data_IF_853084765331
#
_entry.id   IF_853084765331
#
_cell.length_a   1.000
_cell.length_b   1.000
_cell.length_c   1.000
_cell.angle_alpha   90.00
_cell.angle_beta   90.00
_cell.angle_gamma   90.00
#
_symmetry.space_group_name_H-M   'P 1'
#
loop_
_entity.id
_entity.type
_entity.pdbx_description
1 polymer ?
#
# COMPACT_ATOMS: atom_id res chain seq x y z
N UNK A 1 2.93 5.56 -4.21
CA UNK A 1 4.22 4.67 -3.75
C UNK A 1 4.37 3.12 -4.33
N UNK A 2 5.72 2.86 -5.30
CA UNK A 2 6.08 1.86 -5.31
C UNK A 2 6.79 1.04 -3.78
N UNK A 3 6.41 -0.09 -3.39
CA UNK A 3 6.92 -0.51 -2.76
C UNK A 3 7.57 -2.12 -3.10
N UNK A 4 9.15 -2.53 -2.89
CA UNK A 4 9.65 -3.32 -2.76
C UNK A 4 8.86 -4.34 -1.88
N UNK A 5 8.24 -5.55 -1.54
CA UNK A 5 8.11 -6.44 -0.94
C UNK A 5 8.65 -7.81 -1.31
N UNK A 6 9.90 -7.90 0.12
CA UNK A 6 11.14 -9.24 0.12
C UNK A 6 9.89 -10.56 1.07
N UNK A 7 9.27 -11.67 0.49
CA UNK A 7 9.18 -13.22 1.49
C UNK A 7 10.56 -13.31 1.69
N UNK A 8 10.66 -13.27 3.05
CA UNK A 8 11.80 -13.53 3.87
C UNK A 8 12.07 -15.70 3.07
N UNK A 9 13.55 -15.94 2.46
CA UNK A 9 13.19 -17.07 2.75
C UNK A 9 13.52 -17.43 1.07
N UNK A 10 12.16 -18.85 0.73
CA UNK A 10 11.89 -19.38 -0.35
C UNK A 10 12.85 -19.41 -1.39
N UNK A 11 13.64 -19.71 -1.24
CA UNK A 11 14.77 -20.04 -2.41
C UNK A 11 16.10 -20.82 -2.09
N UNK A 12 16.07 -22.78 -1.74
CA UNK A 12 16.66 -23.68 -1.51
C UNK A 12 18.33 -23.18 -2.14
N UNK A 13 19.27 -22.87 -0.84
CA UNK A 13 19.50 -23.40 0.22
C UNK A 13 18.80 -22.45 1.38
N UNK A 14 17.88 -21.14 1.01
CA UNK A 14 17.37 -20.15 1.83
C UNK A 14 16.01 -20.53 2.16
N UNK A 15 16.32 -21.30 3.39
CA UNK A 15 14.76 -22.24 4.00
C UNK A 15 13.88 -21.73 4.81
N UNK A 16 14.08 -20.93 6.28
CA UNK A 16 14.06 -20.06 6.72
C UNK A 16 14.12 -20.94 7.71
N UNK A 17 13.53 -21.03 9.21
CA UNK A 17 13.22 -21.55 10.11
C UNK A 17 12.25 -22.17 10.60
N UNK A 18 12.25 -23.31 11.17
CA UNK A 18 11.00 -24.84 10.75
C UNK A 18 11.00 -24.80 12.63
N UNK A 19 9.45 -23.93 13.10
CA UNK A 19 8.60 -24.03 14.42
C UNK A 19 7.65 -25.32 13.88
N UNK A 20 6.99 -24.54 14.68
CA UNK A 20 5.13 -25.26 14.45
C UNK A 20 4.90 -25.08 13.10
N UNK A 21 4.95 -24.01 12.60
CA UNK A 21 4.26 -23.91 11.05
C UNK A 21 6.09 -23.79 10.62
N UNK A 22 6.52 -23.30 9.37
CA UNK A 22 7.59 -23.27 8.44
C UNK A 22 7.45 -22.16 7.90
N UNK A 23 8.61 -21.20 8.24
CA UNK A 23 8.33 -19.67 8.01
C UNK A 23 8.69 -19.19 6.64
N UNK A 24 8.58 -19.85 5.54
CA UNK A 24 8.66 -19.73 4.21
C UNK A 24 7.59 -19.69 4.25
N UNK A 25 6.72 -20.60 4.03
CA UNK A 25 5.17 -20.64 3.79
C UNK A 25 4.49 -19.68 4.49
N UNK A 26 4.82 -18.95 5.86
CA UNK A 26 4.23 -17.98 6.41
C UNK A 26 4.59 -16.81 5.92
N UNK A 27 5.84 -16.39 5.31
CA UNK A 27 6.25 -14.95 4.61
C UNK A 27 5.61 -15.05 3.43
N UNK A 28 6.22 -16.17 2.77
CA UNK A 28 5.44 -16.39 1.03
C UNK A 28 3.59 -15.93 1.66
N UNK A 29 2.64 -16.65 2.55
CA UNK A 29 1.38 -16.17 2.34
C UNK A 29 0.83 -14.58 2.84
N UNK A 30 1.73 -14.36 3.36
CA UNK A 30 1.68 -12.66 4.76
C UNK A 30 2.35 -11.96 3.18
N UNK A 31 3.30 -12.41 2.49
CA UNK A 31 4.10 -11.64 1.26
C UNK A 31 2.68 -11.41 0.05
N UNK A 32 2.40 -12.53 -0.27
CA UNK A 32 1.28 -12.49 -1.12
C UNK A 32 0.11 -11.38 -1.02
N UNK A 33 -0.34 -11.92 0.36
CA UNK A 33 -1.35 -10.81 0.59
C UNK A 33 -1.51 -9.10 0.85
N UNK A 34 -0.19 -8.91 1.15
CA UNK A 34 0.27 -7.62 1.13
C UNK A 34 0.39 -6.96 -0.06
N UNK A 35 1.16 -7.31 -0.92
CA UNK A 35 1.15 -6.90 -2.24
C UNK A 35 -0.13 -6.92 -3.04
N UNK A 36 -1.02 -7.74 -2.70
CA UNK A 36 -2.35 -7.87 -3.16
C UNK A 36 -3.36 -6.42 -2.49
N UNK A 37 -3.07 -5.91 -1.31
CA UNK A 37 -3.65 -5.39 -0.69
C UNK A 37 -3.07 -4.02 -1.08
N UNK A 38 -1.67 -3.84 -1.64
CA UNK A 38 -1.20 -2.59 -1.51
C UNK A 38 -1.55 -2.38 -3.31
N UNK A 39 -1.77 -3.10 -3.82
CA UNK A 39 -2.31 -3.28 -5.30
C UNK A 39 -3.72 -2.49 -5.35
N UNK A 40 -4.30 -2.99 -4.74
CA UNK A 40 -6.08 -2.65 -4.51
C UNK A 40 -6.00 -1.30 -3.90
N UNK A 41 -5.04 -1.11 -3.01
CA UNK A 41 -4.90 0.41 -2.63
C UNK A 41 -4.07 1.25 -3.59
N UNK A 42 -4.42 0.96 -5.02
CA UNK A 42 -3.56 1.79 -6.02
C UNK A 42 -1.71 2.23 -5.59
N UNK A 43 -1.52 1.27 -5.35
CA UNK A 43 0.42 1.30 -5.28
C UNK A 43 0.81 0.18 -5.82
N UNK A 44 1.77 0.37 -6.12
CA UNK A 44 2.85 -0.39 -6.89
C UNK A 44 3.38 -1.44 -6.29
N UNK A 45 3.46 -2.54 -6.00
CA UNK A 45 3.65 -3.47 -4.95
C UNK A 45 5.04 -4.32 -5.47
N UNK A 46 6.48 -4.55 -5.63
CA UNK A 46 6.95 -5.61 -6.95
C UNK A 46 7.53 -6.52 -5.76
N UNK A 47 7.28 -7.99 -6.30
CA UNK A 47 7.81 -8.50 -5.50
C UNK A 47 9.30 -8.97 -5.72
N UNK A 48 10.45 -8.63 -4.29
CA UNK A 48 11.44 -8.94 -4.53
C UNK A 48 12.03 -10.57 -4.10
N UNK A 49 11.28 -11.36 -3.91
CA UNK A 49 11.66 -12.85 -4.00
C UNK A 49 12.28 -13.59 -4.85
N UNK A 50 13.13 -13.98 -4.67
CA UNK A 50 14.34 -14.63 -5.96
C UNK A 50 13.80 -16.25 -6.01
N UNK A 51 13.52 -16.88 -7.09
CA UNK A 51 12.89 -18.28 -7.27
C UNK A 51 13.73 -19.05 -7.05
N UNK A 52 15.17 -18.57 -7.05
CA UNK A 52 16.37 -19.76 -6.91
C UNK A 52 18.07 -18.92 -6.74
N UNK A 53 18.70 -19.64 -5.16
CA UNK A 53 20.03 -18.95 -5.10
C UNK A 53 21.00 -19.75 -5.04
N UNK A 54 22.07 -19.28 -5.33
CA UNK A 54 23.38 -20.66 -5.34
C UNK A 54 23.43 -20.59 -3.67
N UNK A 55 23.56 -19.67 -3.17
CA UNK A 55 23.78 -19.17 -1.79
C UNK A 55 22.86 -18.46 -0.94
N UNK A 56 22.83 -18.53 0.38
CA UNK A 56 21.83 -17.69 1.25
C UNK A 56 22.35 -16.47 0.94
N UNK A 57 23.64 -15.75 1.04
CA UNK A 57 24.53 -14.87 0.36
C UNK A 57 24.23 -14.44 -0.96
N UNK A 58 23.92 -15.24 -2.11
CA UNK A 58 23.29 -15.04 -3.39
C UNK A 58 22.13 -14.72 -3.06
N UNK A 59 20.76 -15.25 -2.45
CA UNK A 59 19.33 -14.69 -2.36
C UNK A 59 19.72 -13.30 -1.36
N UNK A 60 20.14 -12.53 -0.48
CA UNK A 60 20.16 -11.89 -0.11
C UNK A 60 20.59 -10.74 -1.11
N UNK A 61 21.55 -10.61 -2.04
CA UNK A 61 21.87 -9.90 -2.94
C UNK A 61 20.85 -9.28 -4.10
N UNK A 62 20.16 -11.05 -4.07
CA UNK A 62 19.30 -10.90 -5.56
C UNK A 62 17.95 -10.09 -4.97
N UNK A 63 17.53 -10.39 -3.62
CA UNK A 63 16.41 -9.19 -3.21
C UNK A 63 16.33 -7.64 -3.04
N UNK A 64 17.96 -7.81 -2.57
CA UNK A 64 18.19 -6.11 -2.92
C UNK A 64 18.59 -5.37 -3.93
N UNK A 65 18.93 -6.37 -4.66
CA UNK A 65 19.41 -6.03 -6.38
C UNK A 65 18.35 -5.87 -6.80
N UNK A 66 17.21 -6.50 -7.08
CA UNK A 66 15.69 -6.08 -7.29
C UNK A 66 15.06 -5.17 -6.97
N UNK A 67 14.86 -4.42 -5.29
CA UNK A 67 14.27 -3.56 -4.97
C UNK A 67 15.16 -2.86 -5.76
N UNK A 68 16.45 -2.22 -5.53
CA UNK A 68 17.36 -0.81 -6.16
C UNK A 68 17.22 -0.89 -7.67
N UNK A 69 16.80 -1.90 -8.72
CA UNK A 69 16.97 -1.75 -9.99
C UNK A 69 15.65 -1.50 -10.24
N UNK A 70 14.87 -1.77 -9.34
CA UNK A 70 13.08 -1.12 -9.66
C UNK A 70 12.95 0.40 -9.16
N UNK A 71 14.01 1.09 -8.45
CA UNK A 71 14.01 2.16 -7.60
C UNK A 71 12.41 2.43 -6.89
N UNK A 72 12.21 1.30 -5.75
CA UNK A 72 11.18 1.48 -5.08
C UNK A 72 11.29 2.67 -3.84
N UNK A 73 10.41 2.90 -3.61
CA UNK A 73 10.47 3.53 -2.73
C UNK A 73 10.26 3.35 -1.16
N UNK A 74 9.53 2.32 -0.47
CA UNK A 74 10.47 1.34 0.71
C UNK A 74 10.54 0.10 0.35
N UNK A 75 10.93 -0.36 0.99
CA UNK A 75 11.33 -1.85 1.22
C UNK A 75 10.79 -2.59 2.46
N UNK A 76 10.45 -3.60 2.37
CA UNK A 76 9.64 -4.40 3.43
C UNK A 76 10.27 -6.20 3.49
N UNK A 77 10.88 -6.23 3.78
CA UNK A 77 11.27 -7.70 4.38
C UNK A 77 10.20 -8.36 5.32
N UNK A 78 9.96 -9.63 5.01
CA UNK A 78 8.90 -10.54 6.01
C UNK A 78 8.97 -11.47 6.53
N UNK A 79 9.66 -11.74 7.56
CA UNK A 79 10.18 -13.11 8.64
C UNK A 79 9.18 -13.55 9.58
N UNK A 80 9.68 -14.66 10.25
CA UNK A 80 8.97 -14.97 11.54
C UNK A 80 9.57 -15.76 12.24
N UNK A 81 9.75 -14.70 13.64
CA UNK A 81 11.01 -15.39 14.50
C UNK A 81 11.00 -16.82 15.07
N UNK A 82 12.25 -17.24 15.52
CA UNK A 82 12.22 -18.82 15.88
C UNK A 82 13.21 -18.13 17.21
N UNK A 83 12.76 -19.28 18.72
CA UNK A 83 14.06 -19.21 19.49
C UNK A 83 13.18 -20.37 20.62
N UNK A 84 12.89 -20.48 21.48
CA UNK A 84 12.36 -21.56 22.27
C UNK A 84 11.32 -22.11 22.94
N UNK A 85 10.38 -21.16 21.99
CA UNK A 85 8.96 -21.89 21.98
C UNK A 85 8.27 -21.05 23.42
N UNK A 86 8.57 -20.18 24.15
CA UNK A 86 8.10 -19.46 24.73
C UNK A 86 8.09 -18.09 24.57
N UNK A 87 9.31 -17.71 23.75
CA UNK A 87 9.55 -15.83 23.18
C UNK A 87 8.76 -15.94 22.41
N UNK A 88 7.82 -14.74 21.87
CA UNK A 88 6.66 -14.23 21.29
C UNK A 88 6.39 -12.61 21.23
N UNK A 89 5.75 -12.04 19.98
CA UNK A 89 5.59 -11.04 20.20
C UNK A 89 6.07 -11.24 18.77
N UNK A 90 6.01 -9.42 18.46
CA UNK A 90 6.51 -8.87 16.92
C UNK A 90 7.63 -8.06 17.58
N UNK A 91 8.94 -7.86 16.32
CA UNK A 91 9.88 -6.94 16.40
C UNK A 91 9.84 -6.50 14.93
N UNK A 92 10.43 -5.09 14.53
CA UNK A 92 10.83 -4.46 13.79
C UNK A 92 11.89 -3.76 13.22
N UNK A 93 12.70 -4.21 12.32
CA UNK A 93 14.08 -4.14 12.44
C UNK A 93 14.41 -2.56 11.44
N UNK A 94 14.98 -1.76 11.40
CA UNK A 94 15.18 -0.55 10.82
C UNK A 94 16.69 -0.20 11.81
N UNK A 95 17.56 0.73 10.44
CA UNK A 95 18.78 1.49 10.72
C UNK A 95 18.46 2.98 10.56
N UNK A 96 18.21 3.37 9.58
CA UNK A 96 17.56 5.22 9.25
C UNK A 96 16.43 5.37 9.82
N UNK A 97 16.95 6.73 10.53
CA UNK A 97 15.62 7.75 11.28
C UNK A 97 14.43 7.27 10.01
N UNK A 98 14.47 7.73 8.98
CA UNK A 98 13.37 7.04 8.15
C UNK A 98 12.62 6.02 8.19
N UNK A 99 13.04 4.85 7.64
CA UNK A 99 13.01 3.43 8.28
C UNK A 99 12.07 3.56 9.86
N UNK A 100 12.87 3.91 11.22
CA UNK A 100 12.71 3.73 12.85
C UNK A 100 10.92 4.26 12.47
N UNK A 101 10.89 5.35 11.58
CA UNK A 101 9.39 6.10 11.92
C UNK A 101 8.34 4.68 10.87
N UNK A 102 8.50 4.29 9.55
CA UNK A 102 7.66 3.86 9.27
C UNK A 102 7.29 2.16 9.97
N UNK A 103 8.87 1.62 10.61
CA UNK A 103 8.86 0.74 11.37
C UNK A 103 8.14 1.12 12.75
N UNK A 104 7.79 2.04 13.16
CA UNK A 104 7.23 2.12 14.43
C UNK A 104 5.35 2.37 13.61
N UNK A 105 5.58 2.96 12.48
CA UNK A 105 3.52 2.79 12.23
C UNK A 105 3.53 1.37 12.39
N UNK A 106 4.00 0.16 11.41
CA UNK A 106 3.65 -0.85 11.53
C UNK A 106 3.55 -2.12 12.54
N UNK A 107 4.74 -1.83 13.30
CA UNK A 107 4.63 -2.25 14.63
C UNK A 107 3.42 -1.85 15.29
N UNK A 108 3.17 -0.43 15.44
CA UNK A 108 1.35 -0.25 15.99
C UNK A 108 0.30 -0.77 15.73
N UNK A 109 0.49 -0.89 14.71
CA UNK A 109 -1.29 -1.80 13.88
C UNK A 109 -1.04 -3.11 13.90
N UNK A 110 0.16 -3.89 13.80
CA UNK A 110 0.37 -5.07 14.33
C UNK A 110 0.06 -5.61 15.74
N UNK A 111 0.74 -4.60 16.76
CA UNK A 111 0.31 -4.94 18.21
C UNK A 111 -0.88 -4.32 18.31
N UNK A 112 -1.87 -3.59 17.73
CA UNK A 112 -3.26 -3.47 17.94
C UNK A 112 -3.84 -5.17 17.42
N UNK A 113 -3.58 -6.21 16.92
CA UNK A 113 -4.08 -7.20 16.79
C UNK A 113 -3.80 -8.74 18.16
N UNK A 114 -2.96 -8.12 18.68
CA UNK A 114 -2.97 -8.64 20.33
C UNK A 114 -1.34 -9.26 20.37
N UNK A 115 -0.34 -9.35 19.61
CA UNK A 115 0.87 -9.36 19.55
C UNK A 115 1.71 -8.34 21.08
N UNK A 116 2.28 -9.15 21.38
CA UNK A 116 3.20 -8.58 22.60
C UNK A 116 4.10 -7.76 21.40
N UNK A 117 4.26 -6.16 22.10
CA UNK A 117 5.25 -5.77 21.35
C UNK A 117 6.85 -5.70 21.77
N UNK A 118 7.67 -6.07 21.15
CA UNK A 118 9.16 -6.37 20.95
C UNK A 118 10.02 -4.83 20.49
N UNK A 119 9.50 -4.11 20.53
CA UNK A 119 9.81 -3.18 19.99
C UNK A 119 10.82 -2.59 18.23
N UNK A 120 11.05 -1.14 17.93
CA UNK A 120 11.53 -1.55 17.09
C UNK A 120 13.44 -1.41 17.35
N UNK A 121 14.08 -2.14 16.66
CA UNK A 121 15.49 -2.68 16.93
C UNK A 121 16.23 -2.04 15.45
N UNK A 122 17.22 -1.51 15.87
CA UNK A 122 18.48 -1.34 15.18
C UNK A 122 19.41 -2.71 15.35
N UNK A 123 19.72 -3.60 13.90
CA UNK A 123 20.56 -4.24 13.34
C UNK A 123 21.12 -4.17 12.11
N UNK A 124 22.33 -4.45 11.86
CA UNK A 124 22.93 -4.15 10.10
C UNK A 124 22.94 -6.02 9.70
N UNK A 125 21.34 -6.07 9.32
CA UNK A 125 20.83 -7.07 8.62
C UNK A 125 21.34 -6.89 7.03
N UNK A 126 21.47 -7.80 6.30
CA UNK A 126 22.09 -7.40 5.09
C UNK A 126 21.02 -6.88 4.11
N UNK A 127 19.60 -7.37 4.10
CA UNK A 127 18.92 -6.56 3.13
C UNK A 127 18.69 -5.05 3.80
N UNK A 128 18.71 -4.86 5.25
CA UNK A 128 18.71 -3.58 5.61
C UNK A 128 19.86 -2.34 5.30
N UNK A 129 20.75 -3.04 4.88
CA UNK A 129 22.48 -2.11 4.67
C UNK A 129 22.78 -2.75 3.33
N UNK A 130 22.22 -3.15 2.35
CA UNK A 130 22.07 -2.88 0.69
C UNK A 130 21.22 -2.58 -0.23
N UNK A 131 19.84 -1.43 0.48
CA UNK A 131 19.05 -1.13 0.18
C UNK A 131 19.34 0.45 -0.39
N UNK A 132 18.68 0.95 -1.06
CA UNK A 132 18.70 2.01 -1.34
C UNK A 132 18.32 2.97 -0.88
N UNK A 133 16.82 2.80 -0.43
CA UNK A 133 15.70 3.22 -0.32
C UNK A 133 15.66 3.40 1.56
N UNK A 134 14.66 3.71 2.29
CA UNK A 134 13.86 3.53 3.45
C UNK A 134 13.70 1.84 3.59
N UNK A 135 14.46 0.69 4.37
CA UNK A 135 13.95 -0.62 4.72
C UNK A 135 14.08 -0.92 5.76
N UNK A 136 12.65 -1.87 5.82
CA UNK A 136 12.28 -2.12 7.49
C UNK A 136 12.68 -3.86 6.92
N UNK A 137 12.42 -4.76 8.47
CA UNK A 137 12.30 -6.18 8.34
C UNK A 137 11.11 -6.56 9.52
N UNK A 138 10.59 -6.88 9.31
CA UNK A 138 9.30 -7.29 10.04
C UNK A 138 9.40 -8.70 10.24
N UNK A 139 9.62 -9.17 11.79
CA UNK A 139 9.29 -10.00 12.80
C UNK A 139 8.03 -10.14 13.04
N UNK A 140 6.87 -10.89 12.17
CA UNK A 140 5.93 -10.73 12.16
C UNK A 140 5.25 -10.75 13.85
N UNK A 141 5.47 -12.52 14.08
CA UNK A 141 5.48 -13.44 15.33
C UNK A 141 6.91 -14.33 15.44
N UNK A 142 6.55 -15.42 16.67
CA UNK A 142 7.67 -16.80 16.51
C UNK A 142 6.55 -17.68 15.80
N UNK A 143 7.43 -18.26 14.91
CA UNK A 143 6.81 -19.75 14.41
C UNK A 143 6.41 -20.86 14.97
N UNK A 144 8.06 -20.97 16.21
CA UNK A 144 7.83 -22.00 17.39
C UNK A 144 6.99 -21.49 18.34
N UNK A 145 6.25 -20.48 18.79
CA UNK A 145 5.49 -20.31 19.53
C UNK A 145 3.94 -20.11 19.64
N UNK A 146 3.63 -21.37 20.56
CA UNK A 146 1.89 -21.52 20.78
C UNK A 146 1.50 -20.22 20.83
N UNK A 147 1.46 -19.60 21.27
CA UNK A 147 0.71 -18.17 21.73
C UNK A 147 0.59 -17.82 20.59
N UNK A 148 2.02 -17.57 20.05
CA UNK A 148 1.91 -16.13 18.33
C UNK A 148 0.93 -17.36 17.65
N UNK A 149 1.00 -18.14 16.81
CA UNK A 149 1.04 -19.32 16.12
C UNK A 149 -1.17 -19.78 16.28
N UNK A 150 -1.28 -19.43 17.22
CA UNK A 150 -2.79 -19.73 17.46
C UNK A 150 -3.77 -18.09 17.39
N UNK A 151 -2.93 -17.21 17.71
CA UNK A 151 -3.36 -15.79 17.66
C UNK A 151 -3.33 -15.35 15.88
N UNK A 152 -2.01 -16.17 15.15
CA UNK A 152 -1.60 -15.43 13.75
C UNK A 152 -2.72 -15.79 12.82
N UNK A 153 -2.84 -14.86 11.85
CA UNK A 153 -4.17 -15.04 10.76
C UNK A 153 -3.39 -14.45 9.62
N UNK A 154 -3.25 -14.36 8.52
CA UNK A 154 -2.33 -14.11 7.87
C UNK A 154 -3.23 -12.89 6.84
N UNK A 155 -4.74 -12.57 6.63
CA UNK A 155 -5.20 -11.43 6.34
C UNK A 155 -5.19 -10.15 7.43
N UNK A 156 -5.21 -10.64 8.79
CA UNK A 156 -5.33 -9.33 9.64
C UNK A 156 -3.67 -9.02 9.43
N UNK A 157 -2.95 -9.73 9.49
CA UNK A 157 -1.08 -9.53 9.84
C UNK A 157 -1.00 -8.84 8.48
N UNK A 158 -1.40 -9.11 7.35
CA UNK A 158 -1.10 -8.16 5.84
C UNK A 158 -1.69 -7.05 5.94
N UNK A 159 -2.87 -7.02 6.43
CA UNK A 159 -3.96 -5.59 6.60
C UNK A 159 -2.83 -4.75 7.38
N UNK A 160 -2.87 -4.97 8.89
CA UNK A 160 -2.04 -4.31 9.76
C UNK A 160 -0.82 -3.74 9.15
N UNK A 161 0.53 -4.62 8.65
CA UNK A 161 1.28 -4.16 8.09
C UNK A 161 0.71 -2.97 6.72
N UNK A 162 -0.06 -3.15 6.00
CA UNK A 162 -0.61 -2.69 4.84
C UNK A 162 -0.78 -1.19 5.53
N UNK A 163 -1.33 -0.90 6.05
CA UNK A 163 -2.64 -0.04 7.52
C UNK A 163 -1.32 1.21 7.93
N UNK A 164 -0.16 0.11 8.13
CA UNK A 164 1.43 0.95 8.68
C UNK A 164 2.42 1.15 7.79
N UNK A 165 1.81 0.86 6.85
CA UNK A 165 3.00 1.22 5.20
C UNK A 165 2.44 2.60 4.96
N UNK A 166 1.17 2.60 4.69
CA UNK A 166 0.41 3.64 3.85
C UNK A 166 -0.47 4.36 4.39
N UNK A 167 -1.06 4.20 6.07
CA UNK A 167 -2.30 4.84 7.08
C UNK A 167 -2.92 3.79 6.81
N UNK A 168 -4.26 3.71 7.62
CA UNK A 168 -5.34 3.34 7.75
C UNK A 168 -6.15 4.32 6.68
N UNK A 169 -6.97 3.88 5.79
CA UNK A 169 -7.50 4.55 4.85
C UNK A 169 -8.29 5.33 5.47
N UNK A 170 -8.63 6.88 5.36
CA UNK A 170 -9.14 7.91 6.23
C UNK A 170 -10.57 7.06 6.16
N UNK A 171 -11.48 7.12 7.46
CA UNK A 171 -12.91 6.83 6.93
C UNK A 171 -13.37 7.77 5.60
N UNK A 172 -14.22 6.98 4.60
CA UNK A 172 -14.82 7.91 4.48
C UNK A 172 -15.97 8.19 4.97
N UNK A 173 -15.72 9.79 5.15
CA UNK A 173 -16.45 10.21 6.32
C UNK A 173 -18.18 9.84 5.39
N UNK A 174 -18.65 9.16 6.92
CA UNK A 174 -20.33 9.03 5.59
C UNK A 174 -20.77 10.38 5.17
N UNK A 175 -20.99 10.66 3.54
CA UNK A 175 -21.27 11.29 2.80
C UNK A 175 -22.66 11.18 3.12
N UNK A 176 -23.25 12.11 4.41
CA UNK A 176 -24.20 12.52 4.04
C UNK A 176 -24.98 12.82 2.71
N UNK A 177 -26.37 12.45 2.31
CA UNK A 177 -26.64 12.22 0.71
C UNK A 177 -27.17 13.97 0.71
N UNK A 178 -25.94 14.37 0.76
CA UNK A 178 -25.54 15.96 -0.13
C UNK A 178 -25.91 15.66 -1.54
N UNK A 179 -26.67 16.12 -2.28
CA UNK A 179 -27.11 16.79 -3.13
C UNK A 179 -26.19 17.82 -3.89
N UNK A 180 -25.26 17.51 -4.21
CA UNK A 180 -24.21 18.26 -5.55
C UNK A 180 -25.09 19.15 -6.34
N UNK A 181 -24.97 20.33 -6.98
CA UNK A 181 -25.53 20.74 -8.15
C UNK A 181 -24.11 21.21 -8.83
N UNK A 182 -23.41 20.84 -10.16
CA UNK A 182 -22.24 21.38 -10.28
C UNK A 182 -23.18 22.30 -11.55
N UNK A 183 -22.85 23.39 -11.76
CA UNK A 183 -23.37 24.77 -12.35
C UNK A 183 -21.88 24.69 -13.37
N UNK A 184 -22.44 24.34 -14.40
CA UNK A 184 -21.71 24.76 -15.50
C UNK A 184 -22.06 26.45 -16.11
N UNK A 185 -21.11 27.03 -15.92
CA UNK A 185 -21.28 28.48 -16.43
C UNK A 185 -20.66 29.14 -17.24
N UNK A 186 -19.74 27.99 -18.01
CA UNK A 186 -19.06 28.35 -19.63
C UNK A 186 -19.01 27.11 -20.03
N UNK A 187 -19.14 26.85 -21.46
CA UNK A 187 -19.13 25.41 -22.20
C UNK A 187 -17.76 25.11 -21.68
N UNK A 188 -17.68 24.15 -22.27
CA UNK A 188 -16.33 23.46 -21.47
C UNK A 188 -16.15 21.85 -21.49
N UNK A 189 -15.05 21.18 -20.90
CA UNK A 189 -15.30 20.04 -21.25
C UNK A 189 -15.39 19.44 -20.36
N UNK A 190 -15.75 18.17 -20.34
CA UNK A 190 -15.40 16.57 -19.73
C UNK A 190 -14.29 15.90 -19.57
N UNK A 191 -13.08 16.10 -18.48
CA UNK A 191 -11.82 15.34 -19.44
C UNK A 191 -11.76 14.41 -18.20
N UNK A 192 -10.76 13.02 -18.75
CA UNK A 192 -10.33 12.43 -17.99
C UNK A 192 -9.16 12.88 -16.82
N UNK A 193 -8.74 13.74 -17.12
CA UNK A 193 -7.47 14.37 -15.94
C UNK A 193 -7.62 15.74 -16.12
N UNK A 194 -6.87 16.43 -15.05
CA UNK A 194 -6.77 17.76 -14.77
C UNK A 194 -5.93 18.34 -16.22
N UNK A 195 -5.14 17.42 -17.27
CA UNK A 195 -4.51 17.74 -18.12
C UNK A 195 -5.33 19.09 -19.34
N UNK A 196 -4.63 19.67 -20.34
CA UNK A 196 -5.37 20.44 -21.12
C UNK A 196 -6.17 19.78 -22.56
N UNK A 197 -7.38 20.37 -22.36
CA UNK A 197 -8.49 19.39 -23.45
C UNK A 197 -7.35 18.99 -25.05
N UNK A 198 -6.57 19.68 -25.41
CA UNK A 198 -5.90 20.04 -26.65
C UNK A 198 -5.00 18.79 -26.10
N UNK A 199 -4.56 18.15 -25.57
CA UNK A 199 -3.33 17.16 -24.94
C UNK A 199 -3.66 16.56 -24.93
N UNK A 200 -5.22 15.50 -24.70
CA UNK A 200 -5.93 14.58 -24.61
C UNK A 200 -6.42 13.89 -25.66
N UNK A 201 -6.59 12.66 -25.52
CA UNK A 201 -7.21 11.76 -26.60
C UNK A 201 -8.58 12.70 -26.78
N UNK A 202 -9.09 12.26 -28.59
CA UNK A 202 -10.58 13.05 -28.31
C UNK A 202 -11.52 12.89 -28.05
N UNK A 203 -11.37 11.12 -27.98
CA UNK A 203 -12.10 10.24 -27.67
C UNK A 203 -12.48 10.15 -26.05
N UNK A 204 -11.74 10.77 -25.53
CA UNK A 204 -11.64 10.71 -23.83
C UNK A 204 -12.16 11.85 -23.25
N UNK A 205 -12.40 12.81 -24.06
CA UNK A 205 -13.18 14.39 -23.79
C UNK A 205 -14.24 14.61 -24.60
N UNK A 206 -15.46 15.35 -23.81
CA UNK A 206 -16.82 15.29 -23.77
C UNK A 206 -17.70 16.79 -23.39
N UNK A 207 -17.93 17.85 -24.41
CA UNK A 207 -18.70 18.81 -24.47
C UNK A 207 -19.22 18.61 -23.59
N UNK A 208 -19.68 20.32 -22.47
CA UNK A 208 -20.74 20.21 -21.81
C UNK A 208 -21.08 21.23 -22.04
N UNK A 209 -22.34 21.61 -22.00
CA UNK A 209 -22.92 23.11 -22.07
C UNK A 209 -23.27 23.71 -20.92
N UNK A 210 -23.33 25.33 -20.48
CA UNK A 210 -24.00 26.05 -19.30
C UNK A 210 -25.51 25.15 -19.08
N UNK A 211 -25.03 25.25 -17.47
CA UNK A 211 -26.37 24.60 -17.05
C UNK A 211 -26.17 24.07 -15.58
N UNK A 212 -27.37 23.41 -14.94
CA UNK A 212 -27.30 22.85 -13.48
C UNK A 212 -27.12 21.40 -13.82
N UNK A 213 -26.44 20.38 -12.93
CA UNK A 213 -26.31 19.10 -13.52
C UNK A 213 -26.00 18.63 -11.78
N UNK A 214 -27.39 17.32 -11.60
CA UNK A 214 -26.92 16.32 -10.31
C UNK A 214 -25.93 15.59 -10.43
N UNK A 215 -25.41 15.47 -8.97
CA UNK A 215 -23.82 15.23 -9.53
C UNK A 215 -24.01 14.13 -8.05
N UNK A 216 -23.11 13.34 -8.32
CA UNK A 216 -22.98 12.27 -6.87
C UNK A 216 -21.79 12.47 -5.53
N UNK A 217 -21.01 13.29 -5.98
CA UNK A 217 -19.67 14.17 -5.35
C UNK A 217 -18.95 14.60 -6.21
N UNK A 218 -18.43 15.20 -5.43
CA UNK A 218 -17.71 16.50 -6.27
C UNK A 218 -16.03 16.62 -5.24
N UNK A 219 -15.14 16.39 -5.51
CA UNK A 219 -13.61 16.77 -5.32
C UNK A 219 -12.87 18.03 -5.52
N UNK A 220 -12.15 18.62 -5.40
CA UNK A 220 -11.19 19.80 -5.63
C UNK A 220 -9.89 19.53 -6.33
N UNK A 221 -9.30 19.32 -7.39
CA UNK A 221 -7.67 19.02 -7.43
C UNK A 221 -7.32 20.28 -8.56
N UNK A 222 -6.17 20.71 -8.12
CA UNK A 222 -5.34 21.12 -9.66
C UNK A 222 -6.14 22.17 -10.40
N UNK A 223 -7.23 22.95 -9.54
CA UNK A 223 -7.93 24.20 -10.23
C UNK A 223 -8.98 23.66 -11.13
N UNK A 224 -9.23 22.19 -11.14
CA UNK A 224 -10.83 21.37 -11.56
C UNK A 224 -11.38 20.86 -10.53
N UNK A 225 -12.44 20.78 -10.98
CA UNK A 225 -13.71 19.59 -10.47
C UNK A 225 -13.00 18.23 -10.65
N UNK A 226 -13.77 17.23 -9.46
CA UNK A 226 -13.52 15.90 -10.02
C UNK A 226 -15.08 15.65 -9.70
N UNK A 227 -15.95 15.12 -10.63
CA UNK A 227 -17.10 15.38 -10.57
C UNK A 227 -17.44 14.00 -10.83
N UNK A 228 -18.58 12.92 -9.83
CA UNK A 228 -18.90 11.78 -9.49
C UNK A 228 -20.50 12.04 -10.37
N UNK A 229 -20.62 11.30 -11.68
CA UNK A 229 -21.83 11.20 -12.54
C UNK A 229 -22.94 10.38 -12.07
N UNK A 230 -24.22 10.65 -11.71
CA UNK A 230 -25.16 9.09 -11.61
C UNK A 230 -24.86 8.14 -12.55
N UNK A 231 -24.59 8.32 -13.94
CA UNK A 231 -24.50 7.40 -15.15
C UNK A 231 -23.25 7.76 -15.62
N UNK A 232 -23.22 7.16 -17.00
CA UNK A 232 -22.45 7.13 -18.28
C UNK A 232 -23.04 8.73 -19.46
N UNK A 233 -24.53 8.75 -18.57
CA UNK A 233 -24.95 9.91 -19.82
C UNK A 233 -24.11 11.04 -20.09
N UNK A 234 -22.91 11.33 -19.51
CA UNK A 234 -22.30 12.57 -19.98
C UNK A 234 -20.93 12.37 -20.74
N UNK A 235 -20.67 10.94 -20.77
CA UNK A 235 -19.29 10.81 -21.35
C UNK A 235 -19.34 9.08 -21.49
N UNK A 236 -17.90 8.62 -21.29
CA UNK A 236 -17.56 7.10 -21.20
C UNK A 236 -16.83 6.71 -19.68
N UNK A 237 -17.15 7.44 -18.70
CA UNK A 237 -16.89 7.00 -17.12
C UNK A 237 -17.89 7.97 -16.32
N UNK A 238 -17.85 7.31 -14.86
CA UNK A 238 -18.81 8.13 -14.21
C UNK A 238 -17.93 9.61 -13.41
N UNK A 239 -17.31 9.64 -13.51
CA UNK A 239 -15.81 10.65 -12.84
C UNK A 239 -15.67 11.19 -13.86
N UNK A 240 -15.58 12.96 -14.22
CA UNK A 240 -14.65 13.55 -15.02
C UNK A 240 -14.12 15.01 -13.97
N UNK A 241 -13.28 15.48 -14.89
CA UNK A 241 -12.03 16.42 -14.49
C UNK A 241 -13.49 17.66 -15.06
N UNK A 242 -13.26 18.83 -14.36
CA UNK A 242 -13.80 20.07 -15.01
C UNK A 242 -13.26 21.27 -14.61
N UNK A 243 -12.87 22.13 -15.54
CA UNK A 243 -12.15 23.80 -15.22
C UNK A 243 -12.94 24.40 -14.28
N UNK A 244 -12.46 24.56 -12.67
CA UNK A 244 -13.18 25.60 -12.03
C UNK A 244 -13.42 27.12 -12.49
N UNK A 245 -12.63 27.25 -13.03
CA UNK A 245 -13.12 28.68 -14.04
C UNK A 245 -14.18 28.79 -14.99
N UNK A 246 -14.80 27.67 -15.08
CA UNK A 246 -16.05 27.07 -16.02
C UNK A 246 -17.26 26.78 -15.00
N UNK A 247 -17.14 26.44 -14.03
CA UNK A 247 -17.97 25.97 -12.90
C UNK A 247 -18.01 26.15 -11.70
N UNK A 248 -19.38 26.11 -11.08
CA UNK A 248 -19.35 26.19 -9.54
C UNK A 248 -20.17 25.14 -9.20
N UNK A 249 -19.60 24.72 -7.53
CA UNK A 249 -20.71 23.81 -6.89
C UNK A 249 -21.18 23.78 -5.52
N UNK A 250 -22.41 23.71 -5.47
CA UNK A 250 -23.80 24.52 -4.95
C UNK A 250 -23.90 22.59 -3.96
N UNK A 251 -23.51 22.69 -2.95
CA UNK A 251 -24.32 22.02 -1.84
C UNK A 251 -25.64 21.92 -1.60
N UNK A 252 -26.70 21.05 -1.79
CA UNK A 252 -27.59 21.17 -1.05
C UNK A 252 -27.82 20.16 -0.24
N UNK A 253 -28.29 20.74 1.10
CA UNK A 253 -29.17 19.94 1.81
C UNK A 253 -30.35 18.91 1.65
#
# INVERSE_FOLDING_TARGET
MKFGIDMGHNCPPDTGATGIKQEDALTKAVGTQLIQKLRAANHTAIDCTPTSASSVTDSLRQRTNKANANNVNVYVSIHFNKFNAKAHGTEIYAISNASQGIAESVLKEIVQLGFYNRGVKDTGFFVLKNTQMPAILIECCFCDAKVDMDLFDVEKMAEAIKDGLIGQPKPKEPKADKKYILEITTKTFLKPSTEQASDLPKDSIFEIEPGDYPVLDVSFEENHYSVKWPDQSKGNRNEHFVYAGHAKVIEKD
#
